data_IF_659530675692
#
_entry.id   IF_659530675692
#
_cell.length_a   1.000
_cell.length_b   1.000
_cell.length_c   1.000
_cell.angle_alpha   90.00
_cell.angle_beta   90.00
_cell.angle_gamma   90.00
#
_symmetry.space_group_name_H-M   'P 1'
#
loop_
_entity.id
_entity.type
_entity.pdbx_description
1 polymer ?
#
# COMPACT_ATOMS: atom_id res chain seq x y z
N UNK A 1 4.85 11.34 -4.21
CA UNK A 1 5.39 10.38 -4.23
C UNK A 1 4.21 9.20 -4.45
N UNK A 2 3.38 8.38 -4.18
CA UNK A 2 2.79 7.28 -4.27
C UNK A 2 2.17 6.72 -5.82
N UNK A 3 1.80 8.42 -6.11
CA UNK A 3 1.24 7.65 -7.86
C UNK A 3 2.78 7.24 -8.89
N UNK A 4 3.90 7.95 -8.54
CA UNK A 4 4.41 7.49 -9.07
C UNK A 4 5.07 6.35 -8.88
N UNK A 5 4.71 5.51 -7.89
CA UNK A 5 4.60 4.09 -7.15
C UNK A 5 4.40 3.38 -8.07
N UNK A 6 2.67 4.00 -8.57
CA UNK A 6 1.80 3.05 -9.07
C UNK A 6 2.62 3.07 -10.70
N UNK A 7 2.81 4.29 -11.06
CA UNK A 7 3.01 4.09 -12.45
C UNK A 7 4.38 3.00 -12.81
N UNK A 8 5.22 3.51 -12.04
CA UNK A 8 6.37 2.16 -11.58
C UNK A 8 6.02 0.67 -12.06
N UNK A 9 4.81 0.37 -10.65
CA UNK A 9 4.22 -0.99 -10.50
C UNK A 9 3.64 -1.43 -11.89
N UNK A 10 3.13 -0.51 -12.79
CA UNK A 10 1.96 -0.56 -13.96
C UNK A 10 3.14 -1.68 -15.02
N UNK A 11 4.41 -0.09 -14.67
CA UNK A 11 5.07 -0.61 -16.08
C UNK A 11 5.95 -2.14 -16.04
N UNK A 12 5.51 -2.59 -14.19
CA UNK A 12 6.89 -3.38 -13.99
C UNK A 12 5.30 -5.20 -14.54
N UNK A 13 4.30 -4.98 -14.02
CA UNK A 13 3.31 -5.90 -14.45
C UNK A 13 3.34 -6.15 -15.84
N UNK A 14 3.62 -5.04 -16.66
CA UNK A 14 3.64 -5.27 -18.03
C UNK A 14 5.12 -5.59 -18.46
N UNK A 15 6.07 -5.44 -18.12
CA UNK A 15 7.44 -6.51 -17.98
C UNK A 15 7.06 -7.56 -17.74
N UNK A 16 6.22 -7.99 -16.33
CA UNK A 16 6.74 -9.11 -15.77
C UNK A 16 5.20 -10.13 -16.73
N UNK A 17 4.05 -9.45 -17.11
CA UNK A 17 3.51 -10.34 -18.44
C UNK A 17 4.14 -10.66 -19.80
N UNK A 18 5.10 -9.98 -20.15
CA UNK A 18 6.38 -10.58 -21.08
C UNK A 18 7.14 -11.56 -20.83
N UNK A 19 7.93 -11.16 -19.31
CA UNK A 19 8.67 -12.51 -18.77
C UNK A 19 7.80 -13.93 -18.71
N UNK A 20 6.56 -13.74 -18.48
CA UNK A 20 5.93 -15.25 -17.72
C UNK A 20 5.85 -16.14 -19.06
N UNK A 21 5.32 -15.38 -19.96
CA UNK A 21 5.02 -16.41 -21.18
C UNK A 21 6.21 -16.94 -21.38
N UNK A 22 7.56 -17.02 -21.56
CA UNK A 22 8.60 -18.17 -22.03
C UNK A 22 8.71 -18.73 -20.37
N UNK A 23 8.28 -18.36 -19.30
CA UNK A 23 8.42 -19.16 -18.44
C UNK A 23 7.49 -20.46 -18.39
N UNK A 24 6.41 -20.24 -18.65
CA UNK A 24 5.35 -20.72 -18.69
C UNK A 24 5.54 -22.28 -19.91
N UNK A 25 6.07 -21.72 -20.44
CA UNK A 25 6.69 -22.47 -22.02
C UNK A 25 8.03 -23.40 -21.50
N UNK A 26 8.45 -23.14 -20.23
CA UNK A 26 9.45 -23.89 -19.94
C UNK A 26 11.16 -23.68 -20.42
N UNK A 27 10.75 -22.58 -21.16
CA UNK A 27 12.22 -21.39 -21.68
C UNK A 27 12.43 -20.96 -20.73
N UNK A 28 13.87 -20.11 -20.67
CA UNK A 28 14.61 -19.27 -20.08
C UNK A 28 14.27 -17.70 -20.69
N UNK A 29 13.57 -16.71 -19.80
CA UNK A 29 13.23 -15.74 -20.33
C UNK A 29 14.23 -14.40 -20.66
N UNK A 30 15.31 -13.10 -21.21
CA UNK A 30 15.45 -12.94 -21.97
C UNK A 30 16.54 -12.29 -20.26
N UNK A 31 17.49 -12.25 -19.46
CA UNK A 31 17.95 -12.38 -18.65
C UNK A 31 18.02 -10.50 -18.42
N UNK A 32 18.03 -9.96 -19.44
CA UNK A 32 17.87 -8.13 -19.26
C UNK A 32 16.44 -7.67 -18.83
N UNK A 33 15.53 -8.62 -19.40
CA UNK A 33 13.93 -7.91 -18.56
C UNK A 33 13.82 -8.45 -17.82
N UNK A 34 14.58 -9.39 -17.44
CA UNK A 34 14.02 -9.96 -15.57
C UNK A 34 14.73 -9.26 -14.82
N UNK A 35 15.88 -8.46 -14.86
CA UNK A 35 16.65 -7.51 -14.08
C UNK A 35 16.17 -6.25 -14.03
N UNK A 36 15.79 -5.66 -15.16
CA UNK A 36 14.31 -4.56 -15.30
C UNK A 36 13.21 -4.89 -14.43
N UNK A 37 12.92 -6.03 -14.68
CA UNK A 37 11.84 -5.99 -13.98
C UNK A 37 11.72 -5.86 -12.48
N UNK A 38 12.55 -6.49 -12.33
CA UNK A 38 13.40 -6.26 -10.63
C UNK A 38 13.65 -5.61 -9.72
N UNK A 39 15.06 -4.53 -10.88
CA UNK A 39 15.13 -3.12 -10.09
C UNK A 39 14.17 -2.33 -10.15
N UNK A 40 13.35 -2.37 -11.21
CA UNK A 40 12.40 -1.61 -11.15
C UNK A 40 11.32 -1.71 -10.19
N UNK A 41 10.63 -2.88 -10.22
CA UNK A 41 9.72 -3.31 -8.64
C UNK A 41 10.75 -2.93 -7.68
N UNK A 42 11.47 -3.06 -7.36
CA UNK A 42 12.21 -2.83 -5.86
C UNK A 42 12.38 -1.08 -6.18
N UNK A 43 12.52 -0.31 -6.59
CA UNK A 43 12.37 1.16 -6.52
C UNK A 43 11.20 1.59 -6.58
N UNK A 44 10.13 0.59 -6.93
CA UNK A 44 9.05 0.84 -6.48
C UNK A 44 8.30 0.85 -5.26
N UNK A 45 8.62 -0.03 -4.81
CA UNK A 45 8.74 -0.82 -3.12
C UNK A 45 10.17 0.46 -2.42
N UNK A 46 10.62 1.15 -2.85
CA UNK A 46 11.70 1.38 -2.21
C UNK A 46 11.17 3.14 -2.00
N UNK A 47 10.02 3.57 -3.18
CA UNK A 47 9.73 4.57 -3.10
C UNK A 47 8.72 4.66 -2.11
N UNK A 48 7.03 3.62 -1.72
CA UNK A 48 6.43 3.60 -0.79
C UNK A 48 7.26 3.67 0.57
N UNK A 49 8.23 2.90 0.79
CA UNK A 49 9.18 3.30 2.23
C UNK A 49 9.57 4.76 2.23
N UNK A 50 9.85 5.02 1.23
CA UNK A 50 10.23 6.14 1.88
C UNK A 50 9.58 7.77 1.99
N UNK A 51 8.14 7.14 1.07
CA UNK A 51 6.42 8.13 1.96
C UNK A 51 6.25 7.47 2.95
N UNK A 52 6.22 6.08 3.08
CA UNK A 52 6.09 6.00 5.14
C UNK A 52 7.11 6.72 5.81
N UNK A 53 8.01 6.77 5.54
CA UNK A 53 9.25 7.14 6.54
C UNK A 53 9.06 9.17 6.72
N UNK A 54 8.71 9.57 5.61
CA UNK A 54 7.92 10.82 5.73
C UNK A 54 6.59 11.28 6.32
N UNK A 55 5.60 10.82 6.22
CA UNK A 55 4.32 10.56 6.46
C UNK A 55 3.82 9.46 7.41
N UNK A 56 2.82 9.85 8.15
CA UNK A 56 2.35 8.77 9.19
C UNK A 56 1.94 7.28 8.70
N UNK A 57 2.59 6.34 9.32
CA UNK A 57 2.01 4.63 8.00
C UNK A 57 1.01 4.35 8.95
N UNK A 58 -0.11 4.96 7.82
CA UNK A 58 -1.64 4.73 7.83
C UNK A 58 -1.52 3.12 7.58
N UNK A 59 -2.38 2.16 8.43
CA UNK A 59 -2.48 1.06 8.51
C UNK A 59 -2.32 -0.10 7.42
N UNK A 60 -2.86 0.56 6.72
CA UNK A 60 -3.82 -0.19 5.42
C UNK A 60 -2.60 -0.13 4.19
N UNK A 61 -1.86 1.45 4.57
CA UNK A 61 -0.25 1.24 3.36
C UNK A 61 0.61 0.58 3.88
N UNK A 62 0.49 -0.20 5.21
CA UNK A 62 1.57 -1.26 5.81
C UNK A 62 0.98 -2.54 5.26
N UNK A 63 0.14 -2.65 4.85
CA UNK A 63 -0.86 -4.01 4.71
C UNK A 63 -0.39 -3.90 3.09
N UNK A 64 -0.57 -2.73 2.57
CA UNK A 64 -0.20 -2.88 0.93
C UNK A 64 1.64 -3.26 0.99
N UNK A 65 2.66 -2.71 1.69
CA UNK A 65 3.99 -3.02 1.67
C UNK A 65 3.76 -4.67 2.05
N UNK A 66 3.67 -4.84 3.19
CA UNK A 66 4.02 -5.81 3.01
C UNK A 66 3.44 -7.34 2.19
N UNK A 67 2.13 -6.47 1.43
CA UNK A 67 1.60 -7.76 0.05
C UNK A 67 2.83 -7.62 -0.83
N UNK A 68 3.54 -6.06 -1.47
CA UNK A 68 4.28 -5.87 -2.33
C UNK A 68 5.62 -7.06 -1.49
N UNK A 69 6.12 -6.60 -0.47
CA UNK A 69 7.27 -7.57 -0.11
C UNK A 69 7.26 -9.03 -0.30
N UNK A 70 5.87 -9.48 0.00
CA UNK A 70 5.95 -11.32 -0.06
C UNK A 70 5.49 -11.30 -1.49
N UNK A 71 5.08 -10.48 -2.59
CA UNK A 71 5.35 -10.75 -3.63
C UNK A 71 6.53 -10.43 -4.21
N UNK A 72 7.69 -9.85 -4.09
CA UNK A 72 9.10 -9.34 -4.40
C UNK A 72 10.04 -10.63 -4.13
N UNK A 73 9.44 -11.59 -2.73
CA UNK A 73 10.12 -12.83 -2.09
C UNK A 73 9.78 -13.71 -2.89
N UNK A 74 8.50 -13.98 -3.50
CA UNK A 74 7.80 -15.06 -4.37
C UNK A 74 8.55 -14.63 -5.84
N UNK A 75 9.01 -13.56 -6.35
CA UNK A 75 9.29 -13.65 -7.48
C UNK A 75 10.90 -13.51 -7.60
N UNK A 76 12.01 -13.41 -6.25
CA UNK A 76 13.09 -13.56 -6.36
C UNK A 76 13.82 -15.48 -6.38
N UNK A 77 12.22 -16.46 -5.42
CA UNK A 77 12.67 -17.41 -5.87
C UNK A 77 11.88 -18.12 -6.53
N UNK A 78 11.17 -17.87 -7.96
CA UNK A 78 11.15 -17.90 -9.38
C UNK A 78 12.30 -17.51 -10.24
N UNK A 79 13.00 -16.45 -9.72
CA UNK A 79 14.49 -16.02 -9.98
C UNK A 79 15.81 -16.85 -9.71
N UNK A 80 15.51 -17.52 -8.44
CA UNK A 80 16.89 -18.19 -7.88
C UNK A 80 16.96 -19.84 -8.80
N UNK A 81 15.41 -20.36 -8.59
CA UNK A 81 15.41 -21.42 -9.50
C UNK A 81 15.47 -21.20 -11.32
N UNK A 82 15.00 -20.07 -11.53
CA UNK A 82 16.07 -19.86 -12.98
C UNK A 82 17.27 -20.12 -13.49
N UNK A 83 17.86 -19.42 -12.62
CA UNK A 83 19.29 -19.09 -12.12
C UNK A 83 20.22 -20.56 -12.39
N UNK A 84 19.65 -21.78 -11.24
CA UNK A 84 20.06 -22.85 -11.27
C UNK A 84 19.31 -23.55 -11.80
N UNK A 85 18.63 -23.30 -13.16
CA UNK A 85 18.31 -23.96 -14.12
C UNK A 85 17.39 -25.16 -13.84
N UNK A 86 16.50 -24.93 -12.98
CA UNK A 86 15.88 -25.84 -12.67
C UNK A 86 14.75 -25.87 -12.98
N UNK A 87 13.55 -26.63 -13.11
CA UNK A 87 11.96 -26.34 -13.77
C UNK A 87 11.67 -25.31 -12.25
N UNK A 88 10.82 -24.34 -13.14
CA UNK A 88 10.08 -23.67 -11.99
C UNK A 88 9.11 -24.03 -11.78
N UNK A 89 8.63 -24.04 -10.49
CA UNK A 89 7.32 -24.88 -9.84
C UNK A 89 6.58 -23.78 -10.19
N UNK A 90 5.79 -24.63 -10.97
CA UNK A 90 4.54 -23.80 -12.30
C UNK A 90 3.17 -23.15 -11.19
N UNK A 91 3.28 -23.56 -10.01
CA UNK A 91 2.48 -23.27 -9.14
C UNK A 91 3.01 -21.37 -8.49
N UNK A 92 3.94 -21.53 -8.29
CA UNK A 92 4.84 -20.14 -7.90
C UNK A 92 5.03 -19.06 -9.01
N UNK A 93 5.32 -19.44 -10.18
CA UNK A 93 5.40 -18.86 -11.45
C UNK A 93 3.80 -18.40 -11.46
N UNK A 94 2.95 -18.83 -11.33
CA UNK A 94 0.81 -18.28 -11.49
C UNK A 94 0.95 -17.65 -10.36
N UNK A 95 1.37 -18.16 -9.44
CA UNK A 95 1.10 -17.31 -7.54
C UNK A 95 1.80 -16.46 -7.43
N UNK A 96 2.84 -15.71 -8.25
CA UNK A 96 3.72 -14.43 -8.71
C UNK A 96 2.77 -13.28 -9.23
N UNK A 97 2.46 -13.31 -10.22
CA UNK A 97 1.82 -12.53 -11.07
C UNK A 97 0.30 -11.99 -9.94
N UNK A 98 -0.44 -13.00 -9.80
CA UNK A 98 -1.80 -13.26 -8.48
C UNK A 98 -1.83 -12.47 -7.65
N UNK A 99 -0.51 -12.09 -6.98
CA UNK A 99 -0.52 -11.70 -5.85
C UNK A 99 0.26 -10.16 -6.02
N UNK A 100 1.08 -10.12 -7.30
CA UNK A 100 1.33 -8.82 -7.56
C UNK A 100 -0.10 -8.17 -8.27
N UNK A 101 -0.89 -8.66 -8.71
CA UNK A 101 -2.19 -8.03 -9.02
C UNK A 101 -3.47 -7.30 -7.50
N UNK A 102 -3.10 -8.89 -7.15
CA UNK A 102 -4.15 -8.53 -5.67
C UNK A 102 -3.36 -7.00 -4.75
N UNK A 103 -1.66 -6.66 -4.63
CA UNK A 103 -1.15 -5.88 -3.86
C UNK A 103 -1.52 -4.47 -4.73
N UNK A 104 -1.29 -4.28 -6.30
CA UNK A 104 -1.71 -3.40 -7.23
C UNK A 104 -2.91 -2.95 -6.62
N UNK A 105 -3.77 -3.78 -6.60
CA UNK A 105 -5.19 -3.33 -6.19
C UNK A 105 -5.82 -2.60 -5.09
N UNK A 106 -4.85 -3.17 -3.96
CA UNK A 106 -5.44 -3.14 -2.50
C UNK A 106 -4.31 -1.66 -2.37
N UNK A 107 -3.26 -1.44 -2.92
CA UNK A 107 -2.63 -0.30 -3.43
C UNK A 107 -3.07 1.18 -3.68
N UNK A 108 -3.94 0.91 -5.22
CA UNK A 108 -4.79 1.51 -5.43
C UNK A 108 -5.45 1.98 -5.37
N UNK A 109 -6.43 1.02 -4.07
CA UNK A 109 -7.56 1.16 -3.57
C UNK A 109 -7.33 2.40 -2.33
N UNK A 110 -5.93 2.16 -1.67
CA UNK A 110 -5.71 2.44 -0.82
C UNK A 110 -5.35 4.45 -1.20
N UNK A 111 -4.72 4.61 -2.13
CA UNK A 111 -4.39 5.67 -2.81
C UNK A 111 -6.16 6.33 -3.32
N UNK A 112 -7.29 5.75 -4.01
CA UNK A 112 -8.37 6.87 -3.93
C UNK A 112 -9.33 6.36 -2.74
N UNK A 113 -9.24 5.87 -1.74
CA UNK A 113 -10.02 6.21 -0.22
C UNK A 113 -8.97 7.49 0.56
N UNK A 114 -7.62 7.40 0.12
CA UNK A 114 -7.27 8.99 0.58
C UNK A 114 -7.48 9.90 -0.12
N UNK A 115 -8.08 10.29 -1.53
CA UNK A 115 -8.71 11.18 -2.24
C UNK A 115 -9.80 11.15 -2.20
N UNK A 116 -10.77 10.02 -2.48
CA UNK A 116 -12.38 10.17 -2.74
C UNK A 116 -12.98 10.68 -1.01
N UNK A 117 -12.53 10.04 -0.37
CA UNK A 117 -12.87 10.30 1.60
C UNK A 117 -11.89 11.20 2.38
N UNK A 118 -12.07 12.59 1.99
CA UNK A 118 -11.19 12.91 3.22
C UNK A 118 -11.46 12.95 4.29
N UNK A 119 -11.37 12.84 5.05
CA UNK A 119 -10.83 12.46 6.86
C UNK A 119 -12.19 13.76 7.15
N UNK A 120 -13.51 13.60 7.36
CA UNK A 120 -14.18 14.83 7.92
C UNK A 120 -13.84 14.94 9.52
N UNK A 121 -13.20 16.25 9.38
CA UNK A 121 -13.13 16.65 10.22
C UNK A 121 -13.61 16.60 11.45
N UNK A 122 -12.98 16.04 12.99
CA UNK A 122 -14.12 15.13 13.80
C UNK A 122 -14.78 16.76 14.85
N UNK A 123 -15.80 16.36 14.20
CA UNK A 123 -16.67 17.12 14.65
C UNK A 123 -17.27 17.01 16.00
N UNK A 124 -16.85 15.52 16.60
CA UNK A 124 -17.21 14.88 17.74
C UNK A 124 -16.71 16.10 19.14
N UNK A 125 -16.50 17.25 18.68
CA UNK A 125 -15.54 18.10 19.89
C UNK A 125 -16.43 19.71 19.77
N UNK A 126 -17.36 19.75 18.52
CA UNK A 126 -17.55 21.44 18.69
C UNK A 126 -18.95 21.53 19.14
N UNK A 127 -19.66 20.49 19.84
CA UNK A 127 -20.40 20.33 20.90
C UNK A 127 -19.98 21.10 22.42
N UNK A 128 -18.85 20.63 22.50
CA UNK A 128 -18.03 20.87 23.97
C UNK A 128 -17.73 22.18 23.90
N UNK A 129 -17.48 23.16 23.04
CA UNK A 129 -18.33 24.66 23.31
C UNK A 129 -19.08 25.56 22.76
N UNK A 130 -20.11 24.74 22.95
CA UNK A 130 -21.48 25.24 22.79
C UNK A 130 -21.88 26.26 24.21
N UNK A 131 -22.11 27.38 23.57
CA UNK A 131 -22.49 28.27 25.19
C UNK A 131 -23.79 27.92 26.04
N UNK A 132 -23.95 26.54 25.62
CA UNK A 132 -24.86 26.15 26.76
C UNK A 132 -24.66 25.50 27.96
N UNK A 133 -23.57 25.25 28.01
CA UNK A 133 -22.43 25.00 29.40
C UNK A 133 -22.28 25.66 30.42
N UNK A 134 -21.84 27.03 29.25
CA UNK A 134 -21.48 28.32 30.02
C UNK A 134 -22.65 28.78 31.10
N UNK A 135 -24.07 29.05 30.03
CA UNK A 135 -25.43 28.92 30.97
C UNK A 135 -25.77 28.43 32.08
N UNK A 136 -25.25 27.13 31.95
CA UNK A 136 -25.94 26.18 33.21
C UNK A 136 -24.95 26.25 34.75
N UNK A 137 -23.67 26.45 33.98
CA UNK A 137 -22.73 26.99 35.04
C UNK A 137 -23.02 28.40 36.07
N UNK A 138 -23.18 29.46 35.38
CA UNK A 138 -23.75 30.77 35.67
C UNK A 138 -24.84 30.77 36.51
N UNK A 139 -26.30 29.69 36.15
CA UNK A 139 -27.00 29.66 37.30
C UNK A 139 -26.72 28.71 38.59
N UNK A 140 -25.74 28.14 37.81
CA UNK A 140 -25.55 27.34 40.13
C UNK A 140 -24.69 27.82 40.92
N UNK A 141 -23.94 29.11 40.03
CA UNK A 141 -23.46 30.00 41.31
C UNK A 141 -24.36 31.11 41.56
N UNK A 142 -25.37 31.53 40.83
CA UNK A 142 -26.52 32.47 41.32
C UNK A 142 -27.31 32.09 42.17
N UNK A 143 -27.48 30.28 42.53
CA UNK A 143 -28.32 29.83 43.10
C UNK A 143 -27.35 29.22 44.35
N UNK A 144 -26.37 29.01 44.74
CA UNK A 144 -25.53 28.88 45.67
C UNK A 144 -25.15 30.73 46.20
N UNK A 145 -25.34 31.69 45.88
CA UNK A 145 -25.00 32.75 46.85
C UNK A 145 -25.88 33.39 47.24
N UNK A 146 -27.38 32.61 47.28
CA UNK A 146 -28.74 33.69 47.69
C UNK A 146 -28.46 32.60 49.12
N UNK A 147 -28.00 32.02 48.99
CA UNK A 147 -28.60 31.34 50.90
C UNK A 147 -27.39 30.99 52.00
N UNK A 148 -26.35 32.13 51.82
CA UNK A 148 -26.00 32.38 52.92
C UNK A 148 -26.29 33.94 53.87
#
# INVERSE_FOLDING_TARGET
MLILAIILFIVVAGLGAVIIIPVLKNKFPPRRLVYVHGATAAVAIFIIILYMLKEQAQPLLVVCLLLFILTACLGLLIYKMDIKRRESLKIVVILHPLLAVISLIAFVTYLLAQYLVPEQPSQELSWLDSPAIEVTQQQTIWMEGHES
#
